data_IF_322046273279
#
_entry.id   IF_322046273279
#
_cell.length_a   1.000
_cell.length_b   1.000
_cell.length_c   1.000
_cell.angle_alpha   90.00
_cell.angle_beta   90.00
_cell.angle_gamma   90.00
#
_symmetry.space_group_name_H-M   'P 1'
#
loop_
_entity.id
_entity.type
_entity.pdbx_description
1 polymer ?
#
# COMPACT_ATOMS: atom_id res chain seq x y z
N UNK A 1 9.68 13.12 -12.12
CA UNK A 1 9.07 14.33 -12.45
C UNK A 1 7.56 13.75 -11.53
N UNK A 2 6.99 14.03 -10.83
CA UNK A 2 5.72 13.95 -9.84
C UNK A 2 4.42 13.08 -10.71
N UNK A 3 4.41 11.84 -10.57
CA UNK A 3 3.36 10.89 -10.87
C UNK A 3 2.09 11.46 -9.56
N UNK A 4 1.06 11.38 -10.07
CA UNK A 4 -0.58 11.87 -9.06
C UNK A 4 -1.29 10.81 -8.81
N UNK A 5 -2.21 10.88 -7.64
CA UNK A 5 -2.75 9.72 -7.22
C UNK A 5 -4.23 10.52 -6.82
N UNK A 6 -4.95 9.65 -7.10
CA UNK A 6 -6.69 10.24 -7.51
C UNK A 6 -7.32 9.61 -6.73
N UNK A 7 -8.95 9.70 -6.15
CA UNK A 7 -9.50 8.70 -5.18
C UNK A 7 -10.78 9.35 -5.77
N UNK A 8 -11.47 8.94 -6.37
CA UNK A 8 -12.77 9.42 -6.77
C UNK A 8 -12.80 10.84 -7.69
N UNK A 9 -11.72 11.27 -8.54
CA UNK A 9 -11.75 12.05 -9.63
C UNK A 9 -11.02 13.53 -8.53
N UNK A 10 -10.65 13.20 -7.60
CA UNK A 10 -9.98 14.26 -6.05
C UNK A 10 -8.59 14.00 -6.23
N UNK A 11 -7.71 14.83 -5.92
CA UNK A 11 -6.37 14.88 -5.83
C UNK A 11 -5.94 14.10 -4.57
N UNK A 12 -5.61 12.81 -4.15
CA UNK A 12 -5.26 12.70 -2.85
C UNK A 12 -3.94 12.99 -2.50
N UNK A 13 -3.22 12.87 -3.58
CA UNK A 13 -1.36 13.05 -3.29
C UNK A 13 -0.66 12.73 -4.58
N UNK A 14 0.76 13.00 -4.67
CA UNK A 14 1.78 13.03 -5.31
C UNK A 14 3.08 12.35 -4.50
N UNK A 15 3.74 11.25 -6.02
CA UNK A 15 4.48 10.40 -5.66
C UNK A 15 5.63 10.57 -6.45
N UNK A 16 6.97 10.70 -5.98
CA UNK A 16 8.05 10.22 -6.93
C UNK A 16 8.59 9.03 -6.69
N UNK A 17 8.81 8.19 -7.68
CA UNK A 17 9.29 6.94 -7.73
C UNK A 17 10.42 6.71 -8.07
N UNK A 18 10.87 5.74 -7.14
CA UNK A 18 12.56 5.51 -7.01
C UNK A 18 12.55 4.35 -8.06
N UNK A 19 13.03 4.74 -9.03
CA UNK A 19 13.69 3.56 -10.11
C UNK A 19 13.21 4.21 -11.62
N UNK A 20 13.86 3.20 -12.85
CA UNK A 20 14.04 3.41 -14.03
C UNK A 20 12.55 3.01 -14.58
N UNK A 21 12.13 2.16 -13.92
CA UNK A 21 10.75 0.95 -14.45
C UNK A 21 11.10 -0.39 -14.76
N UNK A 22 12.69 -0.48 -14.52
CA UNK A 22 13.47 -1.68 -15.20
C UNK A 22 13.46 -2.63 -14.54
N UNK A 23 13.74 -2.22 -12.94
CA UNK A 23 13.70 -3.09 -11.67
C UNK A 23 12.33 -4.29 -11.73
N UNK A 24 12.42 -5.52 -12.20
CA UNK A 24 11.66 -6.18 -11.87
C UNK A 24 11.49 -6.87 -10.66
N UNK A 25 10.43 -7.08 -9.93
CA UNK A 25 10.09 -7.19 -8.76
C UNK A 25 10.23 -8.54 -8.46
N UNK A 26 11.22 -9.10 -7.31
CA UNK A 26 11.55 -10.42 -7.09
C UNK A 26 10.39 -11.46 -7.74
N UNK A 27 10.86 -11.82 -8.38
CA UNK A 27 10.18 -13.14 -8.87
C UNK A 27 8.98 -12.78 -9.76
N UNK A 28 8.56 -11.37 -10.34
CA UNK A 28 7.66 -11.39 -11.21
C UNK A 28 8.08 -10.51 -12.41
N UNK A 29 7.63 -10.87 -13.75
CA UNK A 29 7.83 -9.69 -15.04
C UNK A 29 7.38 -8.69 -15.13
N UNK A 30 6.33 -8.16 -13.90
CA UNK A 30 5.51 -6.91 -14.32
C UNK A 30 6.50 -5.53 -12.88
N UNK A 31 6.29 -4.00 -13.88
CA UNK A 31 7.14 -3.17 -12.81
C UNK A 31 6.75 -2.96 -12.08
N UNK A 32 7.83 -2.88 -11.22
CA UNK A 32 7.40 -2.20 -9.90
C UNK A 32 7.94 -0.84 -9.21
N UNK A 33 6.98 -0.54 -9.01
CA UNK A 33 7.59 1.13 -8.61
C UNK A 33 7.11 1.20 -7.03
N UNK A 34 8.42 1.86 -6.28
CA UNK A 34 8.05 2.39 -4.87
C UNK A 34 8.54 4.30 -4.89
N UNK A 35 7.49 4.95 -3.95
CA UNK A 35 8.48 5.78 -3.72
C UNK A 35 7.08 7.00 -2.18
N UNK A 36 8.20 8.03 -1.99
CA UNK A 36 7.40 9.15 -0.79
C UNK A 36 6.38 9.48 -1.35
N UNK A 37 5.27 8.88 -0.71
CA UNK A 37 3.94 9.55 -0.63
C UNK A 37 3.74 10.90 0.02
N UNK A 38 2.86 11.77 -0.95
CA UNK A 38 3.06 12.76 -0.47
C UNK A 38 1.48 13.67 -0.48
N UNK A 39 0.93 13.41 0.86
CA UNK A 39 -0.48 13.77 0.65
C UNK A 39 -1.18 14.93 0.74
N UNK A 40 -2.39 15.00 -0.10
CA UNK A 40 -2.74 16.28 0.07
C UNK A 40 -3.65 16.51 1.60
N UNK A 41 -4.38 17.75 2.08
CA UNK A 41 -5.40 17.76 2.90
C UNK A 41 -6.25 16.83 2.74
N UNK A 42 -6.90 16.45 1.70
CA UNK A 42 -7.68 15.42 1.27
C UNK A 42 -7.21 14.03 1.87
N UNK A 43 -6.38 13.59 1.07
CA UNK A 43 -5.50 12.45 1.16
C UNK A 43 -5.21 11.78 2.79
N UNK A 44 -4.58 13.44 3.17
CA UNK A 44 -4.32 12.82 4.49
C UNK A 44 -5.72 11.84 5.27
N UNK A 45 -7.19 12.87 5.46
CA UNK A 45 -7.90 11.99 5.73
C UNK A 45 -8.55 10.37 5.21
N UNK A 46 -7.90 10.33 4.17
CA UNK A 46 -8.09 9.00 3.72
C UNK A 46 -6.61 7.73 4.19
N UNK A 47 -5.93 8.70 4.79
CA UNK A 47 -4.52 7.34 5.02
C UNK A 47 -5.04 6.38 5.66
N UNK A 48 -5.79 6.70 7.15
CA UNK A 48 -6.30 5.63 7.78
C UNK A 48 -6.95 4.29 7.20
N UNK A 49 -7.69 4.60 6.31
CA UNK A 49 -8.10 3.61 5.32
C UNK A 49 -7.21 3.11 4.07
N UNK A 50 -6.27 3.86 3.82
CA UNK A 50 -5.33 3.67 2.89
C UNK A 50 -4.17 2.44 3.49
N UNK A 51 -3.33 2.81 4.69
CA UNK A 51 -3.00 2.29 5.24
C UNK A 51 -2.93 0.89 5.92
N UNK A 52 -4.05 0.86 6.34
CA UNK A 52 -4.56 0.01 7.30
C UNK A 52 -4.34 -1.74 6.85
N UNK A 53 -4.03 -1.68 5.85
CA UNK A 53 -4.22 -3.33 5.48
C UNK A 53 -3.59 -4.07 5.94
N UNK A 54 -2.28 -3.76 6.36
CA UNK A 54 -1.16 -4.58 7.53
C UNK A 54 -1.84 -5.02 8.73
N UNK A 55 -2.54 -4.31 8.86
CA UNK A 55 -3.01 -4.18 10.53
C UNK A 55 -4.18 -4.48 10.61
N UNK A 56 -4.79 -4.48 9.97
CA UNK A 56 -6.36 -5.27 9.22
C UNK A 56 -6.11 -6.58 9.01
N UNK A 57 -4.66 -7.16 8.33
CA UNK A 57 -4.73 -8.45 8.03
C UNK A 57 -4.26 -9.31 8.91
N UNK A 58 -3.25 -8.61 9.96
CA UNK A 58 -2.84 -9.29 11.53
C UNK A 58 -3.86 -9.34 12.40
N UNK A 59 -4.92 -8.78 12.50
CA UNK A 59 -6.19 -8.46 13.58
C UNK A 59 -7.27 -9.60 12.43
N UNK A 60 -7.34 -9.83 11.39
CA UNK A 60 -7.64 -10.98 10.81
C UNK A 60 -7.16 -12.36 11.03
N UNK A 61 -6.06 -12.06 11.22
CA UNK A 61 -5.30 -13.59 11.49
C UNK A 61 -5.54 -14.25 12.88
N UNK A 62 -5.73 -12.80 13.65
CA UNK A 62 -5.46 -13.30 14.95
C UNK A 62 -7.10 -13.60 15.73
N UNK A 63 -8.10 -13.18 14.85
CA UNK A 63 -9.90 -13.57 14.32
C UNK A 63 -9.86 -14.90 14.15
N UNK A 64 -9.25 -15.60 13.06
CA UNK A 64 -9.05 -16.88 12.72
C UNK A 64 -8.19 -17.73 13.84
N UNK A 65 -7.53 -17.51 14.34
CA UNK A 65 -6.89 -18.42 15.27
C UNK A 65 -7.80 -18.45 16.23
N UNK A 66 -8.89 -17.37 16.84
CA UNK A 66 -9.79 -17.51 17.77
C UNK A 66 -11.04 -18.17 17.77
N UNK A 67 -11.08 -18.54 16.70
CA UNK A 67 -11.71 -19.16 15.71
C UNK A 67 -11.59 -20.64 15.78
N UNK A 68 -10.16 -21.09 15.77
CA UNK A 68 -9.49 -22.47 15.42
C UNK A 68 -9.08 -22.63 14.18
N UNK A 69 -9.04 -21.75 13.63
CA UNK A 69 -8.82 -22.19 12.07
C UNK A 69 -7.60 -21.44 12.03
N UNK A 70 -6.85 -22.83 11.30
CA UNK A 70 -5.47 -22.22 11.05
C UNK A 70 -5.15 -21.26 9.79
N UNK A 71 -4.86 -20.25 9.77
CA UNK A 71 -4.38 -18.97 9.29
C UNK A 71 -3.46 -18.91 8.04
N UNK A 72 -2.90 -20.10 7.97
CA UNK A 72 -1.81 -20.60 6.53
C UNK A 72 -2.62 -21.06 5.46
N UNK A 73 -3.42 -21.67 5.84
CA UNK A 73 -4.32 -22.29 4.82
C UNK A 73 -5.72 -22.84 5.42
N UNK A 74 -6.78 -21.49 5.74
CA UNK A 74 -7.91 -21.39 6.25
C UNK A 74 -8.68 -22.24 4.97
N UNK A 75 -10.11 -22.56 5.29
CA UNK A 75 -11.19 -22.68 4.59
C UNK A 75 -11.53 -21.34 3.67
N UNK A 76 -12.30 -20.97 2.59
CA UNK A 76 -12.07 -20.14 2.10
C UNK A 76 -14.02 -19.72 2.45
N UNK A 77 -14.98 -20.73 2.97
CA UNK A 77 -15.84 -20.21 3.83
C UNK A 77 -15.78 -19.65 4.86
N UNK A 78 -15.32 -20.11 5.38
CA UNK A 78 -14.31 -19.30 6.46
C UNK A 78 -13.89 -18.22 6.90
N UNK A 79 -12.68 -17.93 5.58
CA UNK A 79 -12.23 -16.80 5.71
C UNK A 79 -13.59 -15.24 5.21
N UNK A 80 -14.26 -16.31 4.30
CA UNK A 80 -15.35 -15.41 4.48
C UNK A 80 -16.74 -15.07 5.06
N UNK A 81 -16.96 -15.95 5.85
CA UNK A 81 -17.57 -15.81 6.74
C UNK A 81 -17.11 -14.74 7.89
N UNK A 82 -15.68 -15.10 7.86
CA UNK A 82 -14.82 -14.00 9.14
C UNK A 82 -14.66 -12.70 8.77
N UNK A 83 -14.73 -12.40 7.59
CA UNK A 83 -14.89 -11.16 6.69
C UNK A 83 -16.14 -10.72 6.85
N UNK A 84 -17.22 -10.70 6.56
CA UNK A 84 -18.58 -10.50 6.49
C UNK A 84 -18.76 -10.27 8.29
N UNK A 85 -18.43 -11.10 9.09
CA UNK A 85 -19.04 -10.83 10.19
C UNK A 85 -18.48 -9.79 11.69
N UNK A 86 -17.11 -9.85 11.68
CA UNK A 86 -16.16 -9.35 12.43
C UNK A 86 -15.68 -7.83 11.79
N UNK A 87 -15.77 -7.52 13.24
CA UNK A 87 -14.64 -5.92 12.80
C UNK A 87 -13.53 -6.26 12.14
N UNK A 88 -12.16 -7.09 12.19
CA UNK A 88 -11.46 -7.06 11.47
C UNK A 88 -11.74 -7.33 10.26
N UNK A 89 -12.43 -8.58 9.80
CA UNK A 89 -13.04 -7.83 8.47
C UNK A 89 -13.74 -7.38 7.66
N UNK A 90 -14.57 -6.35 8.55
CA UNK A 90 -14.95 -5.19 7.69
C UNK A 90 -13.81 -4.06 7.75
N UNK A 91 -12.69 -4.09 8.41
CA UNK A 91 -11.73 -3.34 8.52
C UNK A 91 -11.06 -3.73 6.81
N UNK A 92 -11.04 -4.87 6.96
CA UNK A 92 -10.20 -5.51 5.42
C UNK A 92 -10.86 -5.21 4.29
N UNK A 93 -11.89 -5.19 4.27
CA UNK A 93 -12.82 -4.68 3.24
C UNK A 93 -13.32 -3.72 3.35
N UNK A 94 -12.84 -2.57 4.19
CA UNK A 94 -12.96 -1.13 3.86
C UNK A 94 -12.08 -0.37 3.04
N UNK A 95 -10.79 -1.19 3.61
CA UNK A 95 -9.75 -0.48 2.77
C UNK A 95 -9.86 -1.26 1.22
N UNK A 96 -9.81 -2.26 1.45
CA UNK A 96 -10.04 -2.90 -0.31
C UNK A 96 -10.67 -2.05 -1.35
N UNK A 97 -12.05 -1.25 -0.34
CA UNK A 97 -12.83 -0.67 -1.58
C UNK A 97 -12.41 0.65 -1.64
N UNK A 98 -11.85 1.58 -0.92
CA UNK A 98 -11.08 2.63 -0.60
C UNK A 98 -9.90 2.98 -2.25
N UNK A 99 -9.09 1.65 -1.60
CA UNK A 99 -7.95 1.08 -2.75
C UNK A 99 -8.58 0.80 -4.14
N UNK A 100 -9.72 0.29 -4.58
CA UNK A 100 -9.76 -0.07 -5.78
C UNK A 100 -10.34 1.36 -6.19
N UNK A 101 -10.81 2.50 -5.57
CA UNK A 101 -10.88 3.49 -6.04
C UNK A 101 -9.75 4.72 -6.13
N UNK A 102 -8.76 4.26 -6.00
CA UNK A 102 -7.30 4.85 -6.60
C UNK A 102 -7.22 4.47 -7.74
N UNK A 103 -6.98 5.59 -8.29
CA UNK A 103 -6.30 5.83 -9.74
C UNK A 103 -4.99 6.12 -9.43
N UNK A 104 -3.85 5.91 -10.46
CA UNK A 104 -2.83 6.44 -10.34
C UNK A 104 -2.21 7.30 -11.70
N UNK A 105 -1.74 8.23 -11.92
CA UNK A 105 -1.72 8.70 -13.09
C UNK A 105 -0.46 9.50 -13.26
N UNK A 106 -0.05 9.32 -14.44
CA UNK A 106 1.69 9.72 -14.84
C UNK A 106 1.71 11.01 -14.75
N UNK A 107 3.11 11.36 -14.57
CA UNK A 107 3.70 12.93 -15.28
C UNK A 107 2.43 13.96 -16.23
N UNK A 108 2.17 13.30 -17.24
CA UNK A 108 1.45 13.50 -18.66
C UNK A 108 -0.32 13.52 -17.80
N UNK A 109 -0.66 13.14 -16.50
CA UNK A 109 -1.93 13.15 -16.44
C UNK A 109 -2.64 11.99 -16.92
N UNK A 110 -1.75 11.30 -17.87
CA UNK A 110 -2.44 9.43 -18.44
C UNK A 110 -2.84 8.59 -17.23
N UNK A 111 -3.68 8.24 -17.05
CA UNK A 111 -4.46 6.77 -16.14
C UNK A 111 -3.04 5.91 -16.37
N UNK A 112 -2.51 4.88 -15.31
CA UNK A 112 -1.89 3.79 -15.37
C UNK A 112 -2.52 2.91 -15.29
N UNK A 113 -2.50 1.74 -15.63
CA UNK A 113 -3.01 0.63 -15.52
C UNK A 113 -2.10 -0.64 -14.02
N UNK A 114 -2.86 -0.09 -13.42
CA UNK A 114 -2.04 -0.47 -11.58
C UNK A 114 -2.82 -2.36 -11.77
N UNK A 115 -1.88 -2.96 -11.31
CA UNK A 115 -1.78 -4.17 -11.10
C UNK A 115 -2.43 -4.38 -9.20
N UNK A 116 -1.17 -3.93 -8.53
CA UNK A 116 -1.67 -3.81 -7.08
C UNK A 116 -1.41 -2.58 -6.73
N UNK A 117 -1.71 -2.31 -5.76
CA UNK A 117 -1.27 -0.80 -5.16
C UNK A 117 -1.11 -0.57 -3.44
N UNK A 118 0.16 -0.53 -2.77
CA UNK A 118 -0.15 -0.33 -1.20
C UNK A 118 0.03 1.06 -0.73
N UNK A 119 -0.31 1.52 0.15
CA UNK A 119 0.01 2.44 1.31
C UNK A 119 0.61 2.34 2.24
N UNK A 120 1.79 2.65 2.84
CA UNK A 120 1.99 2.37 4.44
C UNK A 120 2.27 3.64 4.82
N UNK A 121 2.13 3.40 6.17
CA UNK A 121 2.60 4.80 7.35
C UNK A 121 3.73 4.20 7.98
N UNK A 122 4.69 4.39 8.10
CA UNK A 122 5.88 3.80 8.66
C UNK A 122 5.53 4.13 9.79
N UNK A 123 5.23 4.90 10.96
CA UNK A 123 4.53 4.29 12.12
C UNK A 123 3.51 3.26 12.69
N UNK A 124 2.61 2.86 11.64
CA UNK A 124 1.87 2.47 11.44
C UNK A 124 2.37 0.91 11.63
N UNK A 125 3.51 0.93 10.73
CA UNK A 125 4.38 -0.33 10.30
C UNK A 125 5.03 -0.73 11.85
N UNK A 126 6.03 0.32 11.72
CA UNK A 126 6.42 -0.10 13.17
C UNK A 126 6.30 -0.57 14.31
N UNK A 127 4.58 0.10 14.61
CA UNK A 127 3.82 -0.32 15.23
C UNK A 127 3.58 -1.88 15.73
N UNK A 128 3.17 -2.10 14.42
CA UNK A 128 2.86 -3.54 14.10
C UNK A 128 3.78 -4.48 14.16
N UNK A 129 5.12 -4.01 13.63
CA UNK A 129 6.49 -5.15 13.75
C UNK A 129 7.19 -5.09 15.61
N UNK A 130 6.96 -4.09 16.08
CA UNK A 130 6.65 -4.65 16.96
C UNK A 130 5.42 -5.58 18.43
N UNK A 131 3.98 -5.15 17.98
CA UNK A 131 3.32 -6.06 18.48
C UNK A 131 3.57 -7.87 17.98
N UNK A 132 3.95 -7.75 16.71
CA UNK A 132 4.31 -8.81 16.14
C UNK A 132 6.11 -9.82 16.48
N UNK A 133 6.11 -8.95 17.44
CA UNK A 133 7.66 -9.39 18.40
C UNK A 133 8.98 -9.37 16.95
N UNK A 134 8.75 -8.61 15.70
CA UNK A 134 9.31 -9.02 14.78
C UNK A 134 10.21 -8.19 14.51
N UNK A 135 10.59 -7.17 15.82
CA UNK A 135 11.60 -6.03 16.02
C UNK A 135 12.91 -6.26 17.09
N UNK A 136 13.39 -7.38 17.13
CA UNK A 136 14.45 -7.55 18.65
C UNK A 136 15.41 -6.83 17.51
N UNK A 137 15.36 -6.58 16.94
CA UNK A 137 16.98 -6.06 15.85
C UNK A 137 17.10 -4.65 15.12
N UNK A 138 15.94 -3.91 15.27
CA UNK A 138 15.88 -2.49 14.71
C UNK A 138 15.21 -1.43 15.61
N UNK A 139 16.40 -0.72 15.75
CA UNK A 139 15.42 0.41 16.82
C UNK A 139 15.04 1.16 15.68
N UNK A 140 13.31 1.16 16.35
CA UNK A 140 12.87 2.31 14.96
C UNK A 140 12.41 3.97 15.77
N UNK A 141 12.70 4.18 17.13
CA UNK A 141 12.86 5.15 18.18
C UNK A 141 13.76 6.00 17.28
N UNK A 142 15.29 5.47 16.51
CA UNK A 142 16.42 6.29 16.10
C UNK A 142 15.73 6.70 14.69
N UNK A 143 14.40 6.76 13.96
CA UNK A 143 14.25 7.29 12.86
C UNK A 143 14.43 9.19 12.33
N UNK A 144 15.10 9.19 12.17
CA UNK A 144 14.88 10.62 11.96
C UNK A 144 13.37 11.48 11.77
N UNK A 145 13.54 12.85 12.19
CA UNK A 145 12.16 13.36 11.69
C UNK A 145 12.17 13.89 10.14
N UNK A 146 12.98 13.51 9.49
CA UNK A 146 13.63 13.83 8.33
C UNK A 146 12.86 12.96 7.02
N UNK A 147 12.64 11.37 7.85
CA UNK A 147 12.05 10.61 7.27
C UNK A 147 10.93 10.10 6.51
N UNK A 148 10.31 10.17 4.99
CA UNK A 148 8.63 9.63 5.11
C UNK A 148 8.18 9.17 5.52
N UNK A 149 7.18 9.92 5.90
CA UNK A 149 5.76 9.61 7.07
C UNK A 149 4.99 8.34 5.90
N UNK A 150 4.90 8.48 4.69
CA UNK A 150 4.10 7.37 3.99
C UNK A 150 4.75 7.08 3.14
N UNK A 151 4.66 6.09 2.32
CA UNK A 151 5.30 5.13 1.03
C UNK A 151 4.17 4.83 0.51
N UNK A 152 4.16 4.89 -0.93
CA UNK A 152 3.51 4.10 -1.96
C UNK A 152 4.00 3.11 -2.87
N UNK A 153 3.77 2.20 -2.96
CA UNK A 153 4.30 0.92 -3.58
C UNK A 153 3.32 0.18 -4.44
N UNK A 154 3.60 0.02 -5.84
CA UNK A 154 2.43 -0.02 -6.88
C UNK A 154 3.22 -0.97 -7.72
N UNK A 155 2.60 -1.88 -8.52
CA UNK A 155 2.67 -3.00 -9.49
C UNK A 155 1.69 -2.69 -10.70
N UNK A 156 2.41 -2.51 -11.87
CA UNK A 156 1.81 -2.27 -12.94
C UNK A 156 0.91 -3.89 -13.88
N UNK A 157 0.73 -3.18 -14.78
CA UNK A 157 -0.19 -4.54 -15.11
C UNK A 157 1.12 -4.66 -16.69
N UNK A 158 1.18 -3.47 -17.19
CA UNK A 158 2.15 -3.40 -18.25
C UNK A 158 3.15 -2.52 -18.37
N UNK A 159 4.23 -2.69 -19.01
CA UNK A 159 5.45 -1.59 -18.81
C UNK A 159 5.41 -0.60 -19.31
N UNK A 160 5.98 0.87 -18.24
CA UNK A 160 6.13 2.02 -18.38
C UNK A 160 5.93 2.40 -20.18
N UNK A 161 5.28 2.75 -20.83
CA UNK A 161 5.64 3.16 -21.86
C UNK A 161 6.75 4.56 -22.06
N UNK A 162 8.08 4.33 -23.40
CA UNK A 162 9.17 5.27 -23.14
C UNK A 162 9.02 6.92 -22.76
N UNK A 163 7.40 7.80 -22.77
CA UNK A 163 7.58 8.55 -22.96
C UNK A 163 7.17 8.90 -21.45
N UNK A 164 7.42 7.79 -20.37
CA UNK A 164 6.86 8.10 -19.17
C UNK A 164 8.30 7.90 -18.36
N UNK A 165 9.11 7.62 -18.95
CA UNK A 165 10.98 7.68 -18.72
C UNK A 165 11.73 8.88 -18.99
N UNK A 166 11.11 9.87 -19.28
CA UNK A 166 11.75 10.91 -19.55
C UNK A 166 11.91 11.62 -18.52
N UNK A 167 13.05 12.03 -17.91
CA UNK A 167 13.62 13.12 -17.28
C UNK A 167 15.25 12.96 -18.48
N UNK A 168 15.70 14.38 -18.81
CA UNK A 168 16.88 14.32 -19.81
C UNK A 168 17.67 14.31 -18.66
N UNK A 169 18.93 13.88 -18.61
CA UNK A 169 20.11 14.42 -17.54
C UNK A 169 21.00 15.60 -17.64
N UNK A 170 20.64 16.66 -16.85
CA UNK A 170 21.35 17.57 -16.67
C UNK A 170 22.22 17.79 -14.96
#
# INVERSE_FOLDING_TARGET
MAHTLWHRGILIGETNFEGDGSRRAHGGTRPHLAGVFRPTAHGRRLLPRLCGILSASADLKDELLRRGIDPDDPPPESVHEVLETTVAGARVLDVGRVLSEVELRAPTGVPMRVASMAFMDLSELSSLTRRLDCSRTVDHEAVPPSVAEFIVSVTLREPMAPWARTAPLQ
#
